data_IF_712820083610
#
_entry.id   IF_712820083610
#
_cell.length_a   1.000
_cell.length_b   1.000
_cell.length_c   1.000
_cell.angle_alpha   90.00
_cell.angle_beta   90.00
_cell.angle_gamma   90.00
#
_symmetry.space_group_name_H-M   'P 1'
#
loop_
_entity.id
_entity.type
_entity.pdbx_description
1 polymer ?
#
# COMPACT_ATOMS: atom_id res chain seq x y z
N UNK A 1 -11.14 -21.53 -2.60
CA UNK A 1 -9.29 -21.20 -3.42
C UNK A 1 -8.81 -20.63 -1.28
N UNK A 2 -8.30 -20.93 -0.89
CA UNK A 2 -7.05 -20.33 0.00
C UNK A 2 -5.83 -20.23 -0.98
N UNK A 3 -5.68 -19.23 -0.92
CA UNK A 3 -4.01 -18.62 -1.63
C UNK A 3 -3.04 -18.79 -0.68
N UNK A 4 -2.10 -19.82 -0.60
CA UNK A 4 -0.80 -19.80 0.20
C UNK A 4 -0.23 -18.56 0.16
N UNK A 5 -0.20 -17.94 -0.87
CA UNK A 5 0.89 -16.91 -1.17
C UNK A 5 0.06 -15.88 -2.61
N UNK A 6 0.73 -14.89 -2.18
CA UNK A 6 0.24 -13.80 -3.25
C UNK A 6 1.65 -12.96 -3.22
N UNK A 7 2.05 -12.73 -4.80
CA UNK A 7 2.98 -11.34 -5.10
C UNK A 7 2.34 -10.44 -6.06
N UNK A 8 2.12 -8.84 -5.40
CA UNK A 8 1.60 -7.71 -6.54
C UNK A 8 2.86 -7.32 -6.50
N UNK A 9 2.35 -6.45 -7.21
CA UNK A 9 3.29 -5.12 -8.05
C UNK A 9 2.61 -3.88 -8.10
N UNK A 10 2.79 -2.36 -7.67
CA UNK A 10 2.61 -1.68 -7.85
C UNK A 10 3.24 -0.32 -8.60
N UNK A 11 2.84 0.30 -9.79
CA UNK A 11 4.11 1.16 -10.25
C UNK A 11 4.32 2.47 -9.56
N UNK A 12 5.26 2.72 -9.80
CA UNK A 12 5.27 4.42 -9.42
C UNK A 12 4.99 5.11 -10.05
N UNK A 13 4.60 6.84 -9.25
CA UNK A 13 4.49 7.72 -10.83
C UNK A 13 5.15 8.87 -11.02
N UNK A 14 5.04 9.79 -12.07
CA UNK A 14 5.66 10.89 -12.59
C UNK A 14 4.86 11.53 -12.87
N UNK A 15 4.93 13.29 -13.14
CA UNK A 15 4.29 14.41 -13.64
C UNK A 15 5.12 14.39 -14.87
N UNK A 16 4.09 14.33 -16.10
CA UNK A 16 5.01 14.74 -17.22
C UNK A 16 5.02 15.71 -17.57
N UNK A 17 3.90 16.45 -17.43
CA UNK A 17 3.47 18.27 -17.54
C UNK A 17 2.70 18.47 -16.55
N UNK A 18 2.48 20.14 -15.92
CA UNK A 18 1.45 20.69 -15.34
C UNK A 18 1.99 20.61 -13.79
N UNK A 19 3.17 20.51 -13.24
CA UNK A 19 3.59 20.08 -11.95
C UNK A 19 3.58 21.46 -11.51
N UNK A 20 3.43 22.27 -11.43
CA UNK A 20 3.18 23.91 -10.83
C UNK A 20 2.28 24.35 -11.40
N UNK A 21 1.88 23.63 -12.96
CA UNK A 21 0.57 24.59 -13.49
C UNK A 21 -1.38 24.14 -12.15
N UNK A 22 -0.45 22.90 -11.43
CA UNK A 22 -2.10 22.10 -10.88
C UNK A 22 -2.60 22.82 -9.74
N UNK A 23 -1.48 22.70 -9.00
CA UNK A 23 -1.86 24.16 -7.91
C UNK A 23 -2.25 25.47 -8.18
N UNK A 24 -2.64 25.73 -9.22
CA UNK A 24 -3.35 26.86 -10.15
C UNK A 24 -5.20 26.41 -10.68
N UNK A 25 -5.66 24.84 -10.41
CA UNK A 25 -6.69 24.67 -11.11
C UNK A 25 -6.55 24.40 -12.60
N UNK A 26 -4.96 24.49 -13.01
CA UNK A 26 -4.74 23.53 -14.43
C UNK A 26 -4.51 22.07 -14.48
N UNK A 27 -4.53 21.39 -15.32
CA UNK A 27 -4.36 20.17 -16.07
C UNK A 27 -3.21 19.74 -15.82
N UNK A 28 -2.26 18.94 -15.52
CA UNK A 28 -1.36 17.97 -15.51
C UNK A 28 -1.65 16.98 -16.00
N UNK A 29 -0.27 15.89 -16.12
CA UNK A 29 -0.71 15.27 -17.05
C UNK A 29 -0.34 13.95 -16.58
N UNK A 30 0.16 13.13 -15.04
CA UNK A 30 0.78 11.98 -14.59
C UNK A 30 1.06 10.62 -15.48
N UNK A 31 2.01 9.94 -15.27
CA UNK A 31 2.25 8.64 -15.95
C UNK A 31 2.88 7.60 -15.07
N UNK A 32 2.20 6.42 -15.46
CA UNK A 32 3.31 5.06 -14.60
C UNK A 32 4.74 5.30 -14.98
N UNK A 33 5.53 4.66 -13.85
CA UNK A 33 6.73 4.67 -13.87
C UNK A 33 7.29 3.36 -13.50
N UNK A 34 7.82 2.48 -14.74
CA UNK A 34 8.48 1.20 -14.63
C UNK A 34 9.21 1.03 -13.65
N UNK A 35 9.38 1.62 -12.36
CA UNK A 35 10.00 1.55 -11.27
C UNK A 35 8.65 1.09 -10.43
N UNK A 36 8.58 -0.57 -10.36
CA UNK A 36 7.57 -1.28 -9.35
C UNK A 36 8.20 -1.19 -8.03
N UNK A 37 7.07 -1.32 -7.20
CA UNK A 37 7.09 -1.64 -5.75
C UNK A 37 6.10 -3.05 -5.27
N UNK A 38 6.88 -4.27 -4.90
CA UNK A 38 6.70 -5.06 -4.84
C UNK A 38 6.00 -5.43 -3.01
N UNK A 39 5.31 -6.72 -3.36
CA UNK A 39 4.88 -6.94 -2.36
C UNK A 39 4.45 -8.21 -1.84
N UNK A 40 5.10 -8.81 -1.58
CA UNK A 40 4.89 -10.66 -0.95
C UNK A 40 4.04 -10.67 0.10
N UNK A 41 2.27 -11.54 -0.21
CA UNK A 41 1.72 -11.44 0.85
C UNK A 41 2.05 -13.46 1.16
N UNK A 42 2.33 -13.59 2.22
CA UNK A 42 2.28 -15.32 2.88
C UNK A 42 1.14 -15.53 3.81
N UNK A 43 0.02 -16.53 3.72
CA UNK A 43 -1.14 -16.73 4.71
C UNK A 43 -0.29 -17.87 5.49
N UNK A 44 -0.30 -16.90 6.79
CA UNK A 44 0.26 -18.23 7.81
C UNK A 44 -0.67 -18.82 8.77
N UNK A 45 -0.59 -20.21 9.61
CA UNK A 45 -1.77 -20.16 10.83
C UNK A 45 -0.95 -20.03 11.65
N UNK A 46 -0.29 -19.24 12.29
CA UNK A 46 0.64 -19.26 13.59
C UNK A 46 0.03 -17.97 14.47
N UNK A 47 -1.32 -17.65 14.00
CA UNK A 47 -2.10 -16.63 14.89
C UNK A 47 -1.12 -15.03 14.85
N UNK A 48 -0.63 -14.88 14.04
CA UNK A 48 0.36 -13.50 13.93
C UNK A 48 0.22 -13.05 12.47
N UNK A 49 -0.17 -11.38 12.44
CA UNK A 49 0.53 -11.21 11.61
C UNK A 49 1.76 -10.07 11.73
N UNK A 50 3.20 -10.59 10.78
CA UNK A 50 4.40 -10.20 10.31
C UNK A 50 4.35 -8.74 9.04
N UNK A 51 5.21 -7.79 9.49
CA UNK A 51 5.26 -6.72 8.59
C UNK A 51 6.95 -6.48 8.20
N UNK A 52 7.83 -7.11 7.23
CA UNK A 52 8.64 -7.17 6.57
C UNK A 52 8.93 -5.41 5.57
N UNK A 53 9.58 -4.83 6.03
CA UNK A 53 10.12 -3.45 5.10
C UNK A 53 11.52 -3.12 4.57
N UNK A 54 12.36 -4.02 3.96
CA UNK A 54 13.79 -3.97 4.47
C UNK A 54 14.04 -2.67 3.56
N UNK A 55 13.24 -2.05 2.88
CA UNK A 55 14.23 -0.38 2.62
C UNK A 55 14.11 0.59 3.40
N UNK A 56 13.42 -0.21 4.49
CA UNK A 56 13.81 1.15 5.57
C UNK A 56 13.95 0.17 6.89
N UNK A 57 14.63 -0.73 6.72
CA UNK A 57 15.21 -1.87 8.00
C UNK A 57 13.53 -1.75 8.95
N UNK A 58 12.82 -1.99 8.85
CA UNK A 58 11.70 -2.45 9.71
C UNK A 58 11.15 -3.55 9.45
N UNK A 59 11.13 -4.41 11.10
CA UNK A 59 10.63 -5.52 11.31
C UNK A 59 9.42 -6.09 12.07
N UNK A 60 7.75 -5.66 11.88
CA UNK A 60 7.30 -5.76 12.85
C UNK A 60 6.03 -6.92 12.61
N UNK A 61 6.14 -7.51 14.17
CA UNK A 61 4.87 -8.62 14.25
C UNK A 61 4.02 -8.20 15.81
N UNK A 62 2.56 -8.89 15.35
CA UNK A 62 2.09 -8.51 16.21
C UNK A 62 0.79 -9.74 16.41
N UNK A 63 0.57 -10.01 17.09
CA UNK A 63 -0.42 -11.01 17.36
C UNK A 63 -1.95 -10.57 16.88
N UNK A 64 -2.55 -11.40 16.42
CA UNK A 64 -3.94 -11.18 15.75
C UNK A 64 -5.20 -10.72 16.63
N UNK A 65 -4.79 -11.12 17.67
CA UNK A 65 -6.23 -10.52 18.99
C UNK A 65 -5.42 -8.73 19.29
N UNK A 66 -4.29 -9.18 19.59
CA UNK A 66 -4.13 -7.22 19.25
C UNK A 66 -4.85 -6.46 18.10
N UNK A 67 -4.55 -6.88 17.25
CA UNK A 67 -5.08 -6.12 15.99
C UNK A 67 -6.70 -5.89 15.85
N UNK A 68 -7.58 -6.59 16.58
CA UNK A 68 -9.04 -7.19 16.66
C UNK A 68 -9.51 -5.37 16.94
N UNK A 69 -9.38 -4.59 17.48
CA UNK A 69 -9.69 -3.61 17.71
C UNK A 69 -9.45 -2.43 16.28
N UNK A 70 -8.46 -2.46 15.43
CA UNK A 70 -8.47 -1.85 14.59
C UNK A 70 -9.60 -2.15 13.20
N UNK A 71 -10.48 -3.31 13.49
CA UNK A 71 -10.99 -3.70 12.20
C UNK A 71 -12.44 -2.67 12.36
N UNK A 72 -12.86 -2.63 13.52
CA UNK A 72 -13.83 -1.83 13.95
C UNK A 72 -14.00 -0.35 13.43
N UNK A 73 -12.62 0.11 13.29
CA UNK A 73 -12.48 1.95 12.81
C UNK A 73 -12.19 1.87 11.12
N UNK A 74 -12.15 0.61 10.51
CA UNK A 74 -11.89 0.89 8.72
C UNK A 74 -12.78 0.92 7.91
N UNK A 75 -14.11 0.53 8.66
CA UNK A 75 -15.47 1.13 7.96
C UNK A 75 -15.88 2.11 7.65
N UNK A 76 -14.94 3.20 8.08
CA UNK A 76 -15.13 4.83 7.98
C UNK A 76 -14.39 5.29 6.78
N UNK A 77 -13.01 4.65 6.75
CA UNK A 77 -11.84 5.26 5.58
C UNK A 77 -12.28 4.12 4.06
N UNK A 78 -13.11 5.17 3.58
CA UNK A 78 -12.73 5.08 1.78
C UNK A 78 -12.02 6.15 1.87
N UNK A 79 -10.26 5.46 1.63
CA UNK A 79 -9.08 5.91 1.64
C UNK A 79 -9.45 6.79 -0.02
N UNK A 80 -9.39 7.70 -0.04
CA UNK A 80 -10.01 8.58 -1.24
C UNK A 80 -7.83 8.94 -1.57
N UNK A 81 -7.71 7.76 -2.08
CA UNK A 81 -6.17 8.21 -3.09
C UNK A 81 -6.31 9.38 -3.83
N UNK A 82 -6.68 10.65 -3.20
CA UNK A 82 -6.07 11.87 -3.93
C UNK A 82 -5.44 11.63 -5.27
N UNK A 83 -5.01 11.45 -6.34
CA UNK A 83 -3.97 11.45 -6.82
C UNK A 83 -3.86 12.63 -7.92
#
# INVERSE_FOLDING_TARGET
MQVKQCFVSAPGKSILHGEHAVVHGKVALAVSLNLRTYLRLLSTTSGEVTINLPNIDTFLTWDVTELQPLLSDLTAALIMIWI
#
